data_IF_806202460429
#
_entry.id   IF_806202460429
#
_cell.length_a   1.000
_cell.length_b   1.000
_cell.length_c   1.000
_cell.angle_alpha   90.00
_cell.angle_beta   90.00
_cell.angle_gamma   90.00
#
_symmetry.space_group_name_H-M   'P 1'
#
loop_
_entity.id
_entity.type
_entity.pdbx_description
1 polymer ?
#
# COMPACT_ATOMS: atom_id res chain seq x y z
N UNK A 1 -25.80 -12.86 -27.49
CA UNK A 1 -24.94 -13.90 -26.32
C UNK A 1 -24.18 -12.67 -25.49
N UNK A 2 -23.98 -12.67 -24.46
CA UNK A 2 -23.24 -11.96 -23.56
C UNK A 2 -21.81 -13.02 -23.35
N UNK A 3 -20.30 -12.57 -23.49
CA UNK A 3 -19.61 -13.14 -23.12
C UNK A 3 -19.55 -13.50 -21.56
N UNK A 4 -18.99 -14.65 -21.58
CA UNK A 4 -19.14 -15.58 -19.95
C UNK A 4 -17.89 -14.51 -19.37
N UNK A 5 -18.48 -14.11 -17.82
CA UNK A 5 -17.33 -13.46 -17.29
C UNK A 5 -16.12 -14.12 -16.86
N UNK A 6 -14.82 -13.75 -17.28
CA UNK A 6 -13.41 -14.21 -16.96
C UNK A 6 -13.30 -13.89 -15.38
N UNK A 7 -12.41 -14.74 -14.59
CA UNK A 7 -12.42 -14.30 -13.28
C UNK A 7 -11.62 -13.29 -13.08
N UNK A 8 -11.21 -12.23 -13.54
CA UNK A 8 -10.50 -10.57 -13.37
C UNK A 8 -11.40 -10.22 -13.88
N UNK A 9 -12.54 -10.03 -14.80
CA UNK A 9 -13.46 -9.26 -14.68
C UNK A 9 -14.78 -9.62 -14.02
N UNK A 10 -14.57 -10.93 -13.11
CA UNK A 10 -15.35 -11.28 -11.62
C UNK A 10 -15.01 -10.02 -10.78
N UNK A 11 -13.65 -10.02 -10.78
CA UNK A 11 -12.93 -9.36 -9.63
C UNK A 11 -12.76 -7.88 -9.55
N UNK A 12 -12.99 -7.80 -10.55
CA UNK A 12 -12.99 -5.92 -11.61
C UNK A 12 -14.30 -5.61 -10.76
N UNK A 13 -15.39 -6.46 -11.03
CA UNK A 13 -16.90 -6.22 -11.38
C UNK A 13 -16.96 -6.18 -9.79
N UNK A 14 -16.56 -7.18 -9.16
CA UNK A 14 -16.74 -7.04 -7.09
C UNK A 14 -15.98 -6.20 -6.70
N UNK A 15 -14.95 -5.22 -7.15
CA UNK A 15 -14.47 -4.25 -6.72
C UNK A 15 -15.07 -3.03 -6.79
N UNK A 16 -15.34 -3.17 -8.22
CA UNK A 16 -16.41 -1.54 -8.37
C UNK A 16 -17.24 -1.91 -7.61
N UNK A 17 -17.48 -2.72 -7.18
CA UNK A 17 -19.36 -2.70 -6.67
C UNK A 17 -19.22 -2.10 -5.12
N UNK A 18 -18.05 -2.52 -4.51
CA UNK A 18 -17.50 -2.35 -3.46
C UNK A 18 -17.65 -0.99 -2.78
N UNK A 19 -16.46 -0.30 -4.10
CA UNK A 19 -16.18 0.87 -4.14
C UNK A 19 -17.39 2.16 -4.54
N UNK A 20 -18.21 1.70 -5.01
CA UNK A 20 -20.27 2.39 -5.45
C UNK A 20 -20.22 2.19 -3.98
N UNK A 21 -20.70 0.97 -3.14
CA UNK A 21 -21.38 1.14 -2.07
C UNK A 21 -21.26 2.06 -1.05
N UNK A 22 -19.64 2.20 -0.90
CA UNK A 22 -18.68 3.30 -0.08
C UNK A 22 -19.03 4.25 -0.36
N UNK A 23 -19.10 4.83 -1.32
CA UNK A 23 -19.28 6.38 -1.79
C UNK A 23 -21.15 6.69 -2.10
N UNK A 24 -21.83 5.46 -1.73
CA UNK A 24 -23.55 5.62 -1.81
C UNK A 24 -23.77 5.94 -0.33
N UNK A 25 -22.82 4.80 0.66
CA UNK A 25 -23.73 4.87 2.05
C UNK A 25 -22.70 5.86 3.09
N UNK A 26 -21.41 6.32 2.98
CA UNK A 26 -20.43 7.37 3.49
C UNK A 26 -20.41 8.80 3.21
N UNK A 27 -20.51 9.85 4.14
CA UNK A 27 -20.41 11.21 3.75
C UNK A 27 -19.43 11.86 3.06
N UNK A 28 -17.98 10.86 3.98
CA UNK A 28 -16.34 11.85 3.54
C UNK A 28 -15.47 10.48 3.54
N UNK A 29 -15.88 9.77 2.29
CA UNK A 29 -14.53 8.67 1.52
C UNK A 29 -13.01 9.45 1.47
N UNK A 30 -12.24 8.52 1.68
CA UNK A 30 -11.04 8.83 0.98
C UNK A 30 -9.97 7.32 0.46
N UNK A 31 -9.67 7.65 -0.59
CA UNK A 31 -8.59 6.57 -0.96
C UNK A 31 -7.33 6.70 -0.30
N UNK A 32 -6.50 6.07 0.21
CA UNK A 32 -5.44 5.66 0.21
C UNK A 32 -4.23 5.22 -0.77
N UNK A 33 -3.73 6.17 -1.16
CA UNK A 33 -2.74 5.94 -2.14
C UNK A 33 -1.60 6.10 -2.44
N UNK A 34 -0.76 4.81 -2.27
CA UNK A 34 0.80 4.25 -1.49
C UNK A 34 1.98 4.50 -2.98
N UNK A 35 1.44 4.79 -4.28
CA UNK A 35 2.42 4.76 -5.38
C UNK A 35 2.28 3.36 -5.66
N UNK A 36 1.85 1.97 -4.70
CA UNK A 36 2.65 0.90 -5.45
C UNK A 36 1.55 0.23 -6.29
N UNK A 37 1.83 -1.13 -6.71
CA UNK A 37 0.86 -1.81 -7.85
C UNK A 37 -0.28 -2.03 -7.14
N UNK A 38 -0.81 -2.57 -6.32
CA UNK A 38 -2.12 -2.46 -5.57
C UNK A 38 -3.45 -1.61 -5.25
N UNK A 39 -2.28 -0.36 -4.40
CA UNK A 39 -3.31 1.30 -5.45
C UNK A 39 -3.31 1.75 -6.82
N UNK A 40 -2.66 1.47 -7.45
CA UNK A 40 -2.55 2.02 -8.44
C UNK A 40 -3.83 0.42 -9.71
N UNK A 41 -3.59 -0.26 -9.32
CA UNK A 41 -5.44 -0.93 -9.40
C UNK A 41 -6.52 -0.97 -8.76
N UNK A 42 -6.23 -0.35 -7.71
CA UNK A 42 -7.65 -0.25 -6.64
C UNK A 42 -7.62 1.15 -7.45
N UNK A 43 -6.67 2.38 -7.95
CA UNK A 43 -7.41 3.50 -8.52
C UNK A 43 -7.56 3.45 -9.79
N UNK A 44 -7.23 2.50 -10.32
CA UNK A 44 -7.32 2.35 -12.26
C UNK A 44 -9.29 1.70 -11.77
N UNK A 45 -9.53 0.77 -10.56
CA UNK A 45 -10.83 0.48 -10.50
C UNK A 45 -11.91 1.83 -10.06
N UNK A 46 -11.77 2.86 -9.20
CA UNK A 46 -11.78 3.43 -8.63
C UNK A 46 -12.78 4.48 -10.24
N UNK A 47 -11.59 4.77 -10.91
CA UNK A 47 -11.65 5.38 -12.46
C UNK A 47 -12.72 5.04 -13.44
N UNK A 48 -12.96 3.67 -13.25
CA UNK A 48 -13.63 2.53 -14.21
C UNK A 48 -15.19 2.93 -13.21
N UNK A 49 -15.51 2.55 -11.94
CA UNK A 49 -16.33 3.03 -10.75
C UNK A 49 -17.30 3.56 -11.31
N UNK A 50 -16.70 5.46 -11.45
CA UNK A 50 -17.18 6.44 -11.46
C UNK A 50 -16.85 7.35 -13.13
N UNK A 51 -16.36 6.33 -14.04
CA UNK A 51 -16.70 6.74 -15.36
C UNK A 51 -18.03 7.19 -15.84
N UNK A 52 -18.71 8.42 -16.43
CA UNK A 52 -17.23 9.25 -17.34
C UNK A 52 -16.83 10.35 -15.88
N UNK A 53 -17.77 10.48 -14.75
CA UNK A 53 -17.51 11.39 -13.70
C UNK A 53 -15.94 11.03 -13.11
N UNK A 54 -15.53 12.48 -12.24
CA UNK A 54 -14.10 12.09 -12.00
C UNK A 54 -15.39 11.37 -10.27
N UNK A 55 -13.52 11.16 -9.70
CA UNK A 55 -13.72 10.69 -8.23
C UNK A 55 -14.12 11.43 -7.42
N UNK A 56 -15.46 10.95 -6.64
CA UNK A 56 -16.49 11.52 -5.90
C UNK A 56 -15.85 12.05 -4.46
N UNK A 57 -14.33 11.71 -4.30
CA UNK A 57 -13.55 11.76 -2.94
C UNK A 57 -12.16 11.57 -3.70
N UNK A 58 -11.50 12.40 -2.61
CA UNK A 58 -9.94 12.93 -2.84
C UNK A 58 -8.88 11.37 -2.35
N UNK A 59 -8.25 11.40 -2.82
CA UNK A 59 -6.81 10.55 -2.97
C UNK A 59 -5.94 11.01 -1.89
N UNK A 60 -5.35 10.35 -0.97
CA UNK A 60 -4.44 10.53 -0.05
C UNK A 60 -3.32 9.60 0.42
N UNK A 61 -1.99 10.37 -0.06
CA UNK A 61 -0.29 9.47 0.72
C UNK A 61 0.02 10.28 1.98
N UNK A 62 -0.13 9.27 2.69
CA UNK A 62 0.98 9.21 4.32
C UNK A 62 2.47 9.39 3.76
N UNK A 63 3.10 10.43 3.60
CA UNK A 63 3.97 10.59 3.28
C UNK A 63 5.08 10.58 4.68
N UNK A 64 5.58 9.98 4.66
CA UNK A 64 7.14 9.19 5.72
C UNK A 64 7.91 10.03 5.38
N UNK A 65 8.26 11.09 4.24
CA UNK A 65 9.28 11.72 3.88
C UNK A 65 10.30 10.86 3.28
N UNK A 66 10.51 9.28 3.64
CA UNK A 66 11.18 8.74 3.57
C UNK A 66 11.41 7.28 2.25
N UNK A 67 10.51 7.87 1.45
CA UNK A 67 9.86 7.00 0.08
C UNK A 67 10.76 7.19 -1.33
N UNK A 68 11.19 6.01 -1.98
CA UNK A 68 12.33 5.85 -2.85
C UNK A 68 11.91 7.53 -3.78
N UNK A 69 12.93 7.81 -4.35
CA UNK A 69 12.53 9.26 -4.93
C UNK A 69 11.79 9.03 -6.46
N UNK A 70 12.17 7.45 -6.96
CA UNK A 70 11.13 7.31 -8.60
C UNK A 70 9.61 6.99 -8.04
N UNK A 71 9.41 6.38 -6.73
CA UNK A 71 8.00 6.47 -6.19
C UNK A 71 7.24 8.16 -6.50
N UNK A 72 8.26 9.24 -5.85
CA UNK A 72 7.98 10.62 -5.30
C UNK A 72 7.83 11.10 -6.94
N UNK A 73 8.74 10.90 -7.83
CA UNK A 73 8.55 11.49 -9.33
C UNK A 73 7.01 10.69 -9.86
N UNK A 74 7.01 9.08 -9.71
CA UNK A 74 5.97 8.56 -10.28
C UNK A 74 4.54 9.07 -10.18
N UNK A 75 4.11 9.68 -8.43
CA UNK A 75 3.40 9.65 -8.02
C UNK A 75 2.54 11.37 -8.86
N UNK A 76 3.42 12.23 -8.72
CA UNK A 76 3.31 13.99 -9.08
C UNK A 76 2.98 14.06 -10.57
N UNK A 77 3.80 13.15 -11.56
CA UNK A 77 3.09 12.47 -12.69
C UNK A 77 1.94 12.17 -12.92
N UNK A 78 1.50 10.80 -12.36
CA UNK A 78 0.27 10.33 -12.04
C UNK A 78 -0.98 11.56 -11.52
N UNK A 79 -0.72 12.42 -10.69
CA UNK A 79 -1.77 13.18 -10.21
C UNK A 79 -2.18 14.43 -11.17
N UNK A 80 -0.97 14.58 -11.91
CA UNK A 80 -0.79 15.95 -13.17
C UNK A 80 -1.84 14.80 -14.33
N UNK A 81 -1.10 14.10 -14.77
CA UNK A 81 -1.69 13.11 -15.75
C UNK A 81 -3.44 12.60 -15.56
N UNK A 82 -3.31 12.67 -14.58
CA UNK A 82 -5.21 12.18 -14.35
C UNK A 82 -5.91 13.64 -13.80
N UNK A 83 -5.32 14.40 -13.09
CA UNK A 83 -6.07 15.35 -12.83
C UNK A 83 -6.51 15.13 -11.07
N UNK A 84 -5.85 14.49 -10.33
CA UNK A 84 -6.48 13.62 -9.08
C UNK A 84 -6.28 15.02 -8.21
N UNK A 85 -7.07 14.98 -6.94
CA UNK A 85 -7.14 15.60 -6.10
C UNK A 85 -6.27 14.96 -5.07
N UNK A 86 -5.18 15.30 -5.03
CA UNK A 86 -4.02 14.15 -4.18
C UNK A 86 -4.12 15.67 -3.00
N UNK A 87 -4.44 14.85 -1.51
CA UNK A 87 -4.28 14.74 -0.32
C UNK A 87 -2.59 14.11 0.36
N UNK A 88 -1.31 15.57 0.60
CA UNK A 88 -0.63 14.78 0.82
C UNK A 88 -0.53 14.99 2.57
N UNK A 89 -0.08 13.70 3.28
CA UNK A 89 0.04 14.29 4.59
C UNK A 89 0.92 13.72 5.22
N UNK A 90 2.02 14.35 6.43
CA UNK A 90 3.18 14.34 6.89
C UNK A 90 3.01 14.54 7.88
N UNK A 91 3.14 13.84 9.02
CA UNK A 91 3.28 13.72 10.50
C UNK A 91 4.06 14.79 11.05
N UNK A 92 3.58 16.30 11.22
CA UNK A 92 4.47 17.32 11.83
C UNK A 92 4.76 17.12 13.49
N UNK A 93 4.93 16.03 14.40
CA UNK A 93 5.50 15.34 15.48
C UNK A 93 6.51 15.22 15.14
N UNK A 94 6.19 13.68 14.42
CA UNK A 94 7.33 12.89 13.60
C UNK A 94 8.39 13.38 13.41
N UNK A 95 7.92 15.08 12.31
CA UNK A 95 9.12 15.37 11.72
C UNK A 95 9.69 16.13 12.94
N UNK A 96 8.83 17.09 13.57
CA UNK A 96 9.43 17.86 15.14
C UNK A 96 10.85 17.03 16.02
N UNK A 97 10.26 15.81 16.14
CA UNK A 97 11.24 14.72 16.79
C UNK A 97 12.39 14.55 15.68
N UNK A 98 12.57 14.60 14.31
CA UNK A 98 13.65 13.95 13.51
C UNK A 98 13.19 12.68 13.49
N UNK A 99 12.08 11.88 13.29
CA UNK A 99 11.77 10.22 13.36
C UNK A 99 12.31 10.09 12.41
N UNK A 100 13.24 8.79 12.00
CA UNK A 100 13.40 8.22 11.18
C UNK A 100 14.12 6.54 11.01
N UNK A 101 13.86 5.65 9.74
CA UNK A 101 14.00 4.30 10.18
C UNK A 101 15.20 4.38 10.36
N UNK A 102 16.34 4.85 10.18
CA UNK A 102 18.00 4.63 10.32
C UNK A 102 18.18 4.52 11.56
N UNK A 103 17.59 5.67 12.66
CA UNK A 103 18.59 6.07 13.91
C UNK A 103 17.30 5.36 15.10
N UNK A 104 15.91 5.46 14.57
CA UNK A 104 14.96 5.18 15.83
C UNK A 104 14.17 3.91 15.63
N UNK A 105 15.02 3.17 14.47
CA UNK A 105 14.75 1.91 13.88
C UNK A 105 13.17 2.12 13.07
N UNK A 106 12.76 0.00 12.42
CA UNK A 106 11.53 0.80 11.84
C UNK A 106 10.60 0.93 12.13
N UNK A 107 10.23 0.03 13.52
CA UNK A 107 9.56 -0.08 14.05
C UNK A 107 8.43 1.14 14.70
N UNK A 108 9.49 2.16 15.07
CA UNK A 108 9.32 3.13 16.16
C UNK A 108 8.81 4.32 14.87
N UNK A 109 9.78 4.83 13.68
CA UNK A 109 9.66 5.34 12.81
C UNK A 109 8.32 4.46 11.92
N UNK A 110 7.65 3.71 11.64
CA UNK A 110 6.82 3.27 11.11
C UNK A 110 5.34 3.57 12.01
N UNK A 111 5.43 3.28 13.24
CA UNK A 111 4.46 3.64 13.82
C UNK A 111 3.85 5.31 14.51
N UNK A 112 5.35 6.00 14.19
CA UNK A 112 4.54 7.78 14.08
C UNK A 112 4.47 8.70 12.68
N UNK A 113 5.50 7.81 12.05
CA UNK A 113 5.32 8.82 10.22
C UNK A 113 3.96 8.09 9.80
N UNK A 114 3.58 6.82 9.60
CA UNK A 114 2.55 6.02 9.34
C UNK A 114 1.45 5.73 10.00
N UNK A 115 1.30 5.29 11.12
CA UNK A 115 -0.18 4.87 11.80
C UNK A 115 -0.25 6.28 12.39
N UNK A 116 0.52 7.28 13.49
CA UNK A 116 -0.19 8.12 13.38
C UNK A 116 -0.41 9.13 13.13
N UNK A 117 0.20 9.83 11.69
CA UNK A 117 0.56 10.36 10.67
C UNK A 117 -0.91 9.95 9.86
N UNK A 118 -1.39 8.53 9.24
CA UNK A 118 -2.73 8.13 9.28
C UNK A 118 -3.91 8.65 10.04
N UNK A 119 -4.03 8.15 11.20
CA UNK A 119 -5.20 8.69 12.47
C UNK A 119 -5.58 10.24 12.09
N UNK A 120 -3.84 11.03 12.33
CA UNK A 120 -3.85 12.47 12.16
C UNK A 120 -4.62 13.01 10.92
N UNK A 121 -4.56 12.95 10.07
CA UNK A 121 -5.36 13.10 8.52
C UNK A 121 -6.65 12.76 8.69
N UNK A 122 -6.89 11.51 8.88
CA UNK A 122 -8.62 10.67 8.93
C UNK A 122 -9.19 12.40 9.85
N UNK A 123 -8.55 12.05 10.87
CA UNK A 123 -9.45 13.06 12.02
C UNK A 123 -9.56 14.57 11.31
N UNK A 124 -8.39 15.10 10.79
CA UNK A 124 -8.32 16.61 10.50
C UNK A 124 -9.21 16.67 9.44
N UNK A 125 -9.17 15.69 8.22
CA UNK A 125 -10.56 15.97 7.37
C UNK A 125 -11.65 15.34 7.40
N UNK A 126 -11.91 14.36 8.61
CA UNK A 126 -13.27 13.81 9.05
C UNK A 126 -14.36 12.78 8.43
N UNK A 127 -12.90 11.98 7.78
CA UNK A 127 -13.01 10.95 6.63
C UNK A 127 -13.64 9.79 7.61
N UNK A 128 -14.48 9.49 6.69
CA UNK A 128 -15.43 8.39 7.57
C UNK A 128 -15.50 6.81 6.81
N UNK A 129 -14.62 6.65 5.83
CA UNK A 129 -14.27 6.21 4.92
C UNK A 129 -13.09 5.89 4.35
N UNK A 130 -11.74 4.61 4.66
CA UNK A 130 -10.89 5.14 3.82
C UNK A 130 -10.40 3.81 3.01
N UNK A 131 -10.60 3.51 1.97
CA UNK A 131 -9.91 2.51 0.87
C UNK A 131 -8.11 2.00 1.26
N UNK A 132 -8.33 1.05 1.47
CA UNK A 132 -7.02 0.60 1.21
C UNK A 132 -6.49 -0.61 0.45
N UNK A 133 -5.82 -0.43 -0.30
CA UNK A 133 -5.51 -1.77 -1.48
C UNK A 133 -4.92 -2.86 -0.86
N UNK A 134 -5.13 -3.26 0.48
CA UNK A 134 -4.61 -4.40 1.10
C UNK A 134 -5.32 -5.78 0.55
N UNK A 135 -4.63 -7.13 0.55
CA UNK A 135 -5.41 -8.45 0.23
C UNK A 135 -5.21 -9.45 1.28
N UNK A 136 -6.04 -10.04 1.16
CA UNK A 136 -5.94 -11.44 2.28
C UNK A 136 -4.30 -12.71 2.16
N UNK A 137 -4.31 -12.63 0.72
CA UNK A 137 -2.68 -13.21 0.45
C UNK A 137 -1.95 -12.66 0.83
N UNK A 138 -1.50 -11.12 1.43
CA UNK A 138 -0.29 -10.76 1.21
C UNK A 138 0.14 -11.34 2.27
N UNK A 139 -0.24 -11.36 3.56
CA UNK A 139 -0.17 -11.80 5.20
C UNK A 139 -0.79 -12.64 5.99
N UNK A 140 -0.25 -13.75 6.63
CA UNK A 140 -1.07 -14.64 7.19
C UNK A 140 -1.86 -13.91 7.80
N UNK A 141 -1.87 -12.83 8.89
CA UNK A 141 -3.22 -12.44 9.66
C UNK A 141 -4.18 -11.67 8.81
N UNK A 142 -3.93 -11.13 7.39
CA UNK A 142 -4.65 -10.93 6.69
C UNK A 142 -6.19 -11.87 6.06
N UNK A 143 -5.77 -13.21 6.31
CA UNK A 143 -6.63 -14.26 5.83
C UNK A 143 -7.77 -14.34 6.35
N UNK A 144 -8.22 -13.76 7.77
CA UNK A 144 -9.27 -13.64 7.95
C UNK A 144 -10.18 -12.02 8.19
N UNK A 145 -9.53 -11.25 7.19
CA UNK A 145 -10.08 -9.82 6.87
C UNK A 145 -11.38 -9.96 6.27
N UNK A 146 -11.65 -8.64 6.91
CA UNK A 146 -13.34 -8.50 6.09
C UNK A 146 -12.92 -7.59 4.87
N UNK A 147 -14.10 -7.15 4.25
CA UNK A 147 -13.98 -6.32 2.87
C UNK A 147 -13.67 -5.04 3.78
N UNK A 148 -15.16 -4.59 5.19
CA UNK A 148 -15.10 -3.40 5.70
C UNK A 148 -14.58 -3.77 7.26
N UNK A 149 -13.88 -3.00 7.47
CA UNK A 149 -13.22 -2.80 8.91
C UNK A 149 -13.35 -1.95 9.91
N UNK A 150 -14.55 -2.17 11.14
CA UNK A 150 -14.98 -1.18 11.31
C UNK A 150 -13.92 -0.53 12.53
N UNK A 151 -13.92 0.67 13.06
CA UNK A 151 -13.43 1.70 13.58
C UNK A 151 -14.22 2.62 14.93
N UNK A 152 -13.68 2.24 15.95
CA UNK A 152 -14.40 3.28 16.84
C UNK A 152 -13.78 4.81 16.91
N UNK A 153 -14.17 5.57 17.70
CA UNK A 153 -13.79 7.21 17.67
C UNK A 153 -12.37 7.11 18.11
N UNK A 154 -11.62 6.61 18.33
CA UNK A 154 -10.57 6.42 18.73
C UNK A 154 -9.53 5.98 17.74
N UNK A 155 -10.12 5.12 16.71
CA UNK A 155 -9.36 4.48 15.77
C UNK A 155 -9.18 3.21 15.71
N UNK A 156 -9.62 2.67 16.89
CA UNK A 156 -9.15 1.17 17.51
C UNK A 156 -10.24 0.15 16.72
N UNK A 157 -9.87 -0.85 16.05
CA UNK A 157 -10.82 -1.93 16.13
C UNK A 157 -10.82 -2.95 16.96
N UNK A 158 -12.42 -3.05 17.48
CA UNK A 158 -12.80 -3.98 17.94
C UNK A 158 -13.64 -5.59 17.67
N UNK A 159 -13.26 -6.95 17.43
CA UNK A 159 -14.03 -7.61 16.67
C UNK A 159 -15.43 -8.06 16.77
N UNK A 160 -15.98 -7.68 17.82
CA UNK A 160 -17.08 -7.77 18.42
C UNK A 160 -18.29 -6.51 17.13
N UNK A 161 -17.61 -5.46 16.99
CA UNK A 161 -18.27 -4.87 16.02
C UNK A 161 -17.71 -5.13 14.83
N UNK A 162 -17.55 -5.75 14.15
CA UNK A 162 -17.48 -6.64 13.03
C UNK A 162 -18.42 -7.37 12.77
N UNK A 163 -18.91 -7.02 11.23
CA UNK A 163 -20.04 -7.26 10.10
C UNK A 163 -20.06 -8.60 9.78
N UNK A 164 -20.74 -9.52 10.03
CA UNK A 164 -21.05 -10.38 9.05
C UNK A 164 -21.14 -9.70 7.22
N UNK A 165 -20.12 -10.72 6.51
CA UNK A 165 -20.48 -9.71 5.13
C UNK A 165 -21.57 -10.98 4.71
N UNK A 166 -22.72 -11.12 4.12
CA UNK A 166 -23.45 -12.15 3.20
C UNK A 166 -23.33 -11.66 1.96
N UNK A 167 -23.14 -12.45 0.84
CA UNK A 167 -23.34 -12.31 -0.31
C UNK A 167 -22.45 -11.31 -1.03
N UNK A 168 -22.73 -10.19 -2.20
CA UNK A 168 -22.15 -8.80 -2.01
C UNK A 168 -22.83 -7.49 -1.32
N UNK A 169 -23.93 -7.93 -0.28
CA UNK A 169 -24.08 -6.90 0.64
C UNK A 169 -23.58 -6.69 1.84
N UNK A 170 -23.58 -5.26 1.36
CA UNK A 170 -22.16 -5.03 3.46
C UNK A 170 -23.66 -4.02 4.15
N UNK A 171 -22.81 -3.68 4.90
CA UNK A 171 -23.70 -2.99 6.07
C UNK A 171 -22.80 -2.14 6.59
N UNK A 172 -22.97 -0.62 5.86
CA UNK A 172 -21.83 0.51 6.20
C UNK A 172 -22.49 1.48 7.05
N UNK A 173 -23.30 0.79 7.97
CA UNK A 173 -24.27 1.80 8.76
C UNK A 173 -22.81 2.27 10.37
N UNK A 174 -22.19 3.48 10.34
CA UNK A 174 -21.49 3.66 11.35
C UNK A 174 -22.50 4.72 12.23
N UNK A 175 -21.79 4.98 13.82
CA UNK A 175 -22.42 5.66 14.40
C UNK A 175 -21.70 7.22 14.12
N UNK A 176 -22.00 8.04 14.65
CA UNK A 176 -21.40 9.65 14.73
C UNK A 176 -20.03 9.57 15.09
N UNK A 177 -18.81 9.68 14.20
CA UNK A 177 -17.49 9.73 14.43
C UNK A 177 -16.65 8.22 14.34
N UNK A 178 -17.83 7.37 14.12
CA UNK A 178 -17.01 6.06 13.86
C UNK A 178 -16.63 6.27 12.49
N UNK A 179 -15.43 5.49 11.97
CA UNK A 179 -15.16 5.38 10.04
C UNK A 179 -15.07 3.55 10.28
N UNK A 180 -14.63 3.49 8.83
CA UNK A 180 -14.42 1.86 8.42
C UNK A 180 -13.04 2.25 7.56
N UNK A 181 -12.69 0.93 7.59
CA UNK A 181 -11.33 0.94 5.96
C UNK A 181 -12.04 -0.15 5.34
N UNK A 182 -11.84 -0.21 4.35
CA UNK A 182 -12.58 -1.01 2.94
C UNK A 182 -11.18 -0.93 2.39
N UNK A 183 -11.37 -2.68 1.76
CA UNK A 183 -10.61 -3.32 1.11
C UNK A 183 -10.86 -3.67 -0.36
N UNK A 184 -11.60 -3.52 -1.13
CA UNK A 184 -11.84 -3.98 -2.73
C UNK A 184 -11.20 -4.56 -3.14
N UNK A 185 -9.79 -4.71 -2.64
CA UNK A 185 -8.73 -5.64 -3.30
C UNK A 185 -8.45 -6.81 -2.48
N UNK A 186 -9.46 -7.19 -1.23
CA UNK A 186 -9.28 -8.76 -0.60
C UNK A 186 -9.54 -9.79 -1.23
N UNK A 187 -10.17 -10.10 -2.30
CA UNK A 187 -10.12 -11.75 -2.84
C UNK A 187 -9.02 -11.47 -4.13
N UNK A 188 -8.26 -10.47 -4.51
CA UNK A 188 -7.16 -10.70 -5.52
C UNK A 188 -5.93 -11.39 -4.99
N UNK A 189 -5.39 -11.91 -5.71
CA UNK A 189 -3.70 -12.50 -5.22
C UNK A 189 -2.98 -11.23 -6.07
N UNK A 190 -2.04 -11.54 -5.26
CA UNK A 190 -0.23 -11.24 -6.19
C UNK A 190 -0.63 -11.00 -7.57
N UNK A 191 -0.87 -12.22 -8.07
CA UNK A 191 -0.99 -12.74 -9.31
C UNK A 191 -1.81 -12.28 -10.31
N UNK A 192 -2.99 -12.12 -10.04
CA UNK A 192 -3.92 -11.39 -10.12
C UNK A 192 -3.97 -9.75 -10.56
N UNK A 193 -3.09 -9.60 -9.83
CA UNK A 193 -2.92 -7.70 -9.96
C UNK A 193 -1.90 -7.84 -10.65
N UNK A 194 -0.82 -8.53 -10.79
CA UNK A 194 0.02 -8.31 -12.16
C UNK A 194 -0.47 -8.22 -13.42
N UNK A 195 -1.80 -9.31 -13.44
CA UNK A 195 -2.05 -9.75 -14.78
C UNK A 195 -3.05 -9.12 -15.02
N UNK A 196 -3.97 -8.13 -14.33
CA UNK A 196 -4.54 -7.30 -14.23
C UNK A 196 -3.83 -5.86 -14.96
N UNK A 197 -2.71 -5.65 -14.35
CA UNK A 197 -2.09 -4.43 -14.96
C UNK A 197 -0.88 -4.67 -16.12
N UNK A 198 -1.04 -5.83 -16.62
CA UNK A 198 -0.53 -6.39 -17.48
C UNK A 198 -1.50 -6.26 -19.30
N UNK A 199 -2.85 -6.46 -18.64
CA UNK A 199 -3.56 -6.37 -19.81
C UNK A 199 -4.42 -4.95 -19.52
N UNK A 200 -4.84 -4.73 -18.62
CA UNK A 200 -5.29 -2.80 -18.88
C UNK A 200 -4.12 -1.54 -18.92
N UNK A 201 -3.21 -2.29 -18.65
CA UNK A 201 -1.82 -1.35 -19.51
C UNK A 201 -1.52 -0.44 -18.24
N UNK A 202 -1.89 -0.69 -17.03
CA UNK A 202 -1.56 0.65 -15.62
C UNK A 202 -0.18 0.95 -15.54
N UNK A 203 0.18 2.17 -15.61
CA UNK A 203 1.27 2.21 -14.90
C UNK A 203 2.19 2.00 -13.69
N UNK A 204 2.86 1.50 -13.75
CA UNK A 204 3.86 1.63 -12.30
C UNK A 204 4.91 2.21 -12.14
N UNK A 205 5.55 1.88 -11.21
CA UNK A 205 6.46 2.93 -10.87
C UNK A 205 7.99 1.65 -11.08
N UNK A 206 8.87 2.34 -11.96
CA UNK A 206 9.74 1.61 -12.49
C UNK A 206 10.76 0.49 -11.25
N UNK A 207 10.99 0.81 -10.13
CA UNK A 207 11.29 -0.25 -9.17
C UNK A 207 10.92 -1.47 -9.04
N UNK A 208 9.64 -1.63 -9.73
CA UNK A 208 8.99 -3.11 -9.54
C UNK A 208 10.14 -3.81 -10.70
N UNK A 209 10.75 -3.32 -11.80
CA UNK A 209 11.54 -3.78 -12.86
C UNK A 209 12.94 -3.75 -12.05
N UNK A 210 13.36 -5.23 -12.62
CA UNK A 210 14.69 -5.42 -12.66
C UNK A 210 15.69 -4.45 -13.54
N UNK A 211 16.75 -3.71 -12.79
CA UNK A 211 17.83 -2.90 -13.21
C UNK A 211 18.86 -2.78 -12.03
N UNK A 212 20.34 -2.57 -12.73
CA UNK A 212 21.30 -2.30 -12.32
C UNK A 212 21.22 -1.23 -11.51
N UNK A 213 21.47 -1.52 -9.88
CA UNK A 213 21.28 -0.49 -8.44
C UNK A 213 21.94 -0.79 -7.82
N UNK A 214 23.07 0.35 -7.00
CA UNK A 214 23.83 0.10 -6.01
C UNK A 214 22.63 -0.19 -4.93
N UNK A 215 23.56 -0.97 -4.07
CA UNK A 215 22.57 -2.15 -2.89
C UNK A 215 23.57 -2.33 -1.94
N UNK A 216 23.64 -1.93 -0.23
CA UNK A 216 23.99 -2.84 0.63
C UNK A 216 23.39 -3.68 1.45
N UNK A 217 24.20 -5.02 1.41
CA UNK A 217 23.80 -6.09 2.68
C UNK A 217 23.60 -5.84 4.44
N UNK A 218 22.21 -5.66 4.33
CA UNK A 218 21.94 -4.83 5.88
C UNK A 218 20.94 -6.21 6.56
N UNK A 219 21.23 -6.70 7.63
CA UNK A 219 20.75 -7.51 8.42
C UNK A 219 20.35 -9.05 6.92
N UNK A 220 20.90 -9.26 5.96
CA UNK A 220 21.12 -10.05 5.64
C UNK A 220 19.79 -9.76 4.19
N UNK A 221 19.57 -8.61 3.93
CA UNK A 221 18.58 -7.56 2.59
C UNK A 221 19.09 -6.87 2.40
N UNK A 222 19.11 -6.84 0.66
CA UNK A 222 19.77 -5.55 0.11
C UNK A 222 18.64 -4.61 0.33
N UNK A 223 19.32 -3.21 0.75
CA UNK A 223 18.83 -1.87 0.92
C UNK A 223 19.81 -1.48 -0.33
N UNK A 224 18.65 -0.77 -1.06
CA UNK A 224 19.24 -0.15 -2.42
C UNK A 224 19.63 1.38 -1.59
N UNK A 225 20.68 1.89 -2.47
CA UNK A 225 21.40 3.47 -2.41
C UNK A 225 20.14 4.42 -3.01
N UNK A 226 18.90 4.43 -2.77
CA UNK A 226 18.39 6.14 -3.66
C UNK A 226 18.64 7.31 -3.49
N UNK A 227 18.91 7.73 -2.68
CA UNK A 227 19.69 8.92 -1.85
C UNK A 227 20.71 8.81 -0.94
N UNK A 228 21.44 10.69 -0.36
CA UNK A 228 22.28 10.73 0.59
C UNK A 228 21.80 10.59 2.00
N UNK A 229 20.70 9.92 2.53
CA UNK A 229 20.31 9.84 3.64
C UNK A 229 20.75 8.50 4.58
N UNK A 230 20.77 7.74 3.15
CA UNK A 230 21.39 6.61 4.13
C UNK A 230 23.35 6.47 3.99
N UNK A 231 23.54 7.25 2.79
CA UNK A 231 25.10 7.51 2.66
C UNK A 231 25.49 8.09 4.22
N UNK A 232 24.75 9.07 4.51
CA UNK A 232 25.20 9.94 5.87
C UNK A 232 25.27 8.99 6.96
N UNK A 233 24.44 8.24 7.29
CA UNK A 233 23.97 7.28 7.91
C UNK A 233 25.25 5.71 8.15
N UNK A 234 25.95 5.55 7.05
CA UNK A 234 27.23 4.63 6.53
C UNK A 234 28.11 4.61 7.30
N UNK A 235 29.03 3.73 7.66
CA UNK A 235 30.61 4.14 8.10
C UNK A 235 31.27 4.04 6.26
N UNK A 236 32.68 4.60 6.50
CA UNK A 236 33.77 4.10 5.39
C UNK A 236 33.70 2.78 4.62
N UNK A 237 33.73 1.91 5.98
CA UNK A 237 33.70 0.74 6.01
C UNK A 237 32.41 0.11 5.62
N UNK A 238 31.41 0.35 5.21
CA UNK A 238 30.09 0.20 5.12
C UNK A 238 29.59 0.79 3.31
N UNK A 239 30.45 1.94 3.56
CA UNK A 239 29.89 2.47 1.95
C UNK A 239 31.05 1.65 1.34
N UNK A 240 32.32 1.22 1.55
CA UNK A 240 33.13 0.09 0.74
C UNK A 240 32.53 -1.18 0.69
N UNK A 241 31.29 -1.63 0.98
CA UNK A 241 30.79 -2.52 0.76
C UNK A 241 29.48 -2.41 0.26
N UNK A 242 28.93 -1.50 -0.64
CA UNK A 242 28.26 -0.69 -1.43
C UNK A 242 28.81 -1.81 -2.92
N UNK A 243 27.34 -2.77 -3.52
CA UNK A 243 27.76 -3.30 -4.23
C UNK A 243 26.76 -3.22 -5.95
N UNK A 244 26.75 -3.01 -7.26
CA UNK A 244 25.79 -2.84 -7.59
C UNK A 244 25.86 -4.34 -8.31
N UNK A 245 24.25 -4.79 -8.11
CA UNK A 245 23.77 -6.05 -8.18
C UNK A 245 21.88 -5.34 -9.35
N UNK A 246 21.81 -6.46 -10.15
CA UNK A 246 20.74 -6.40 -10.82
C UNK A 246 19.17 -6.54 -10.21
N UNK A 247 18.74 -5.79 -9.62
CA UNK A 247 17.44 -6.16 -8.63
C UNK A 247 16.46 -5.43 -8.90
N UNK A 248 15.36 -5.81 -8.50
CA UNK A 248 13.89 -5.33 -8.48
C UNK A 248 12.92 -5.22 -7.11
N UNK A 249 12.08 -4.57 -6.75
CA UNK A 249 11.20 -4.40 -5.70
C UNK A 249 9.87 -5.21 -5.60
N UNK A 250 9.29 -6.15 -4.68
CA UNK A 250 8.39 -6.64 -4.72
C UNK A 250 7.55 -5.70 -4.32
N UNK A 251 7.55 -5.47 -3.35
CA UNK A 251 6.85 -4.27 -2.58
C UNK A 251 7.15 -2.86 -2.60
N UNK A 252 6.69 -1.86 -2.24
CA UNK A 252 7.27 -0.62 -2.22
C UNK A 252 6.89 0.14 -1.23
N UNK A 253 7.59 1.21 -0.09
CA UNK A 253 7.48 2.14 0.64
C UNK A 253 8.39 3.03 1.20
N UNK A 254 8.95 2.56 2.50
CA UNK A 254 10.04 3.74 2.64
C UNK A 254 11.19 2.60 2.22
N UNK A 255 12.04 3.36 1.38
CA UNK A 255 13.45 2.69 1.24
C UNK A 255 14.17 1.88 2.13
N UNK A 256 14.84 2.46 3.00
CA UNK A 256 15.69 1.46 4.06
C UNK A 256 15.05 0.57 4.54
N UNK A 257 13.73 0.58 4.64
CA UNK A 257 13.07 -0.87 4.82
C UNK A 257 12.47 -1.61 3.92
N UNK A 258 12.65 -1.71 2.59
CA UNK A 258 12.09 -2.23 1.64
C UNK A 258 13.08 -3.12 0.90
N UNK A 259 13.43 -4.09 1.08
CA UNK A 259 14.53 -5.65 0.64
C UNK A 259 14.24 -5.63 -1.09
N UNK A 260 15.37 -5.44 -1.41
CA UNK A 260 15.45 -5.58 -2.73
C UNK A 260 15.62 -7.36 -3.33
N UNK A 261 15.45 -7.68 -4.11
CA UNK A 261 15.07 -8.72 -4.80
C UNK A 261 16.05 -9.06 -6.45
N UNK A 262 17.03 -9.73 -6.07
CA UNK A 262 18.01 -10.10 -6.37
C UNK A 262 17.30 -11.05 -8.65
N UNK A 263 17.20 -10.16 -9.67
CA UNK A 263 15.81 -10.72 -10.48
C UNK A 263 16.53 -10.39 -12.12
N UNK A 264 15.88 -10.68 -12.78
CA UNK A 264 16.34 -10.50 -14.15
C UNK A 264 14.76 -10.06 -15.03
N UNK A 265 13.71 -9.89 -14.20
CA UNK A 265 12.48 -9.88 -14.54
C UNK A 265 12.78 -7.93 -15.18
N UNK A 266 12.86 -7.66 -16.20
CA UNK A 266 12.82 -6.57 -17.07
C UNK A 266 11.69 -5.77 -17.62
N UNK A 267 10.51 -6.60 -17.62
CA UNK A 267 9.20 -6.46 -18.24
C UNK A 267 7.91 -7.18 -17.08
N UNK A 268 7.07 -6.25 -17.86
CA UNK A 268 5.69 -7.17 -16.67
C UNK A 268 5.57 -8.79 -16.97
N UNK A 269 5.55 -9.45 -18.48
CA UNK A 269 5.38 -10.86 -18.68
C UNK A 269 6.86 -11.54 -17.63
N UNK A 270 8.04 -10.75 -17.80
CA UNK A 270 9.42 -11.06 -16.90
C UNK A 270 8.51 -11.92 -15.69
N UNK A 271 8.20 -10.50 -14.90
CA UNK A 271 7.55 -10.47 -13.37
C UNK A 271 6.54 -11.52 -13.39
N UNK A 272 5.79 -11.61 -13.82
CA UNK A 272 4.54 -12.81 -13.86
C UNK A 272 5.48 -14.29 -14.43
N UNK A 273 5.96 -14.45 -15.26
CA UNK A 273 6.66 -15.49 -15.05
C UNK A 273 7.43 -16.18 -13.92
N UNK A 274 8.18 -15.22 -13.41
CA UNK A 274 8.82 -14.89 -11.94
C UNK A 274 8.31 -15.90 -10.86
N UNK A 275 6.95 -14.89 -11.07
CA UNK A 275 5.86 -15.23 -9.76
C UNK A 275 5.66 -16.99 -9.45
N UNK A 276 5.20 -17.44 -10.86
CA UNK A 276 4.25 -18.60 -11.47
C UNK A 276 5.40 -19.73 -10.88
N UNK A 277 7.14 -19.47 -10.31
CA UNK A 277 8.30 -20.61 -10.10
C UNK A 277 8.36 -19.95 -8.60
N UNK A 278 8.11 -18.71 -8.19
CA UNK A 278 8.81 -18.17 -6.63
C UNK A 278 7.84 -19.18 -5.61
N UNK A 279 8.45 -18.92 -4.53
CA UNK A 279 7.59 -20.35 -3.49
C UNK A 279 7.56 -18.96 -2.26
N UNK A 280 7.95 -17.72 -2.11
CA UNK A 280 8.39 -16.81 -1.34
C UNK A 280 6.51 -15.81 -1.11
N UNK A 281 6.84 -15.17 -0.26
CA UNK A 281 5.42 -14.70 -0.32
C UNK A 281 6.22 -13.12 -0.35
N UNK A 282 5.24 -12.62 -0.94
CA UNK A 282 5.73 -11.02 -1.51
C UNK A 282 6.15 -10.10 -0.58
N UNK A 283 5.76 -10.24 0.85
CA UNK A 283 6.31 -9.31 2.16
C UNK A 283 7.62 -9.97 2.53
N UNK A 284 8.36 -10.64 2.14
CA UNK A 284 9.51 -11.19 2.72
C UNK A 284 10.66 -10.76 3.08
N UNK A 285 10.60 -9.54 1.88
CA UNK A 285 11.97 -8.50 1.90
C UNK A 285 11.53 -7.33 2.87
N UNK A 286 10.42 -7.12 3.81
CA UNK A 286 10.45 -5.91 4.45
C UNK A 286 10.92 -5.61 5.85
N UNK A 287 11.54 -5.52 5.93
CA UNK A 287 12.29 -5.18 7.74
C UNK A 287 11.21 -4.77 8.59
N UNK A 288 10.36 -3.99 8.26
CA UNK A 288 9.01 -3.87 9.41
C UNK A 288 8.30 -4.77 9.53
N UNK A 289 8.27 -6.35 9.07
CA UNK A 289 7.92 -7.27 9.56
C UNK A 289 8.33 -8.49 10.36
N UNK A 290 9.78 -7.98 10.32
CA UNK A 290 10.79 -8.76 11.19
C UNK A 290 10.89 -8.18 12.18
N UNK A 291 11.00 -6.72 12.50
CA UNK A 291 11.39 -5.80 13.81
C UNK A 291 10.30 -5.56 14.66
N UNK A 292 9.71 -6.12 15.69
CA UNK A 292 9.06 -6.28 16.64
C UNK A 292 8.22 -7.21 17.18
N UNK A 293 7.86 -6.81 18.92
CA UNK A 293 7.37 -8.06 19.80
C UNK A 293 5.91 -7.91 19.22
N UNK A 294 5.57 -7.20 18.55
CA UNK A 294 3.68 -7.26 18.12
C UNK A 294 3.32 -7.70 17.09
N UNK A 295 2.37 -8.92 16.89
CA UNK A 295 1.90 -9.42 15.90
C UNK A 295 1.04 -8.25 15.09
N UNK A 296 1.04 -8.74 13.76
CA UNK A 296 0.23 -7.77 12.51
C UNK A 296 -0.82 -7.33 13.53
N UNK A 297 -1.65 -8.00 14.03
CA UNK A 297 -3.29 -8.29 14.67
C UNK A 297 -2.66 -7.29 15.72
N UNK A 298 -2.17 -7.39 16.38
CA UNK A 298 -1.60 -5.83 17.39
C UNK A 298 -1.94 -4.59 16.87
N UNK A 299 -0.96 -4.41 15.25
CA UNK A 299 -0.87 -3.09 14.52
C UNK A 299 -2.00 -3.07 14.25
N UNK A 300 -2.94 -3.61 13.93
CA UNK A 300 -4.24 -3.71 13.51
C UNK A 300 -5.52 -3.17 14.59
N UNK A 301 -4.86 -3.55 15.36
CA UNK A 301 -5.53 -2.57 17.07
C UNK A 301 -5.22 -1.43 16.99
N UNK A 302 -4.54 -1.16 17.09
CA UNK A 302 -3.45 0.21 16.97
C UNK A 302 -3.97 1.01 15.54
N UNK A 303 -4.45 0.92 14.89
CA UNK A 303 -4.90 1.66 13.96
C UNK A 303 -4.09 1.61 12.99
N UNK A 304 -3.01 0.71 12.51
CA UNK A 304 -2.25 0.63 11.33
C UNK A 304 -2.47 0.28 9.96
N UNK A 305 -3.71 -0.83 10.01
CA UNK A 305 -4.40 -0.54 8.58
C UNK A 305 -5.80 0.67 8.27
#
# INVERSE_FOLDING_TARGET
MVDKLTHLKQLEAESIHIIREVAAEFDNPVMLYSVGKDSAVMLHLARKAFFPGKLPFPVMHVDTRWKFQEMYAFRDCMVEELGLDLIVHVNPDGVAQGINPLTHGSAKHTDIMKTEGLKQALDKYGFDAAFGGARRDEEKSRAKERVYSFRDTKHRWDPKNQRPELWNVYNGNVNKGESIRVFPLSNWTELDIWQYIYLEGIPIVPLYFAAERDVIEMNGTWIMIDDERLLNHLSDEDKARIVKKKVRFRTLGDYPLTGAVESEATSLTDIIQEMLLTRTSERQGRVIDHDGAGSMEEKKRQGYF
#
